data_IF_669625506485
#
_entry.id   IF_669625506485
#
_cell.length_a   1.000
_cell.length_b   1.000
_cell.length_c   1.000
_cell.angle_alpha   90.00
_cell.angle_beta   90.00
_cell.angle_gamma   90.00
#
_symmetry.space_group_name_H-M   'P 1'
#
loop_
_entity.id
_entity.type
_entity.pdbx_description
1 polymer ?
#
# COMPACT_ATOMS: atom_id res chain seq x y z
N UNK A 1 -8.81 10.52 -14.59
CA UNK A 1 -7.65 11.65 -13.87
C UNK A 1 -6.27 10.48 -14.27
N UNK A 2 -5.29 10.94 -14.29
CA UNK A 2 -3.69 10.40 -13.92
C UNK A 2 -2.94 10.45 -13.22
N UNK A 3 -2.80 9.58 -12.65
CA UNK A 3 -1.81 9.08 -11.28
C UNK A 3 -0.57 8.59 -11.20
N UNK A 4 1.13 9.63 -10.64
CA UNK A 4 2.35 8.62 -11.13
C UNK A 4 2.15 8.38 -9.50
N UNK A 5 2.68 7.27 -9.62
CA UNK A 5 3.04 6.01 -7.88
C UNK A 5 4.56 6.00 -8.21
N UNK A 6 5.52 7.03 -7.20
CA UNK A 6 6.77 6.26 -7.55
C UNK A 6 6.92 5.44 -5.82
N UNK A 7 8.16 4.95 -5.79
CA UNK A 7 8.82 4.16 -4.88
C UNK A 7 9.52 2.45 -5.54
N UNK A 8 9.91 1.95 -4.22
CA UNK A 8 10.09 0.18 -4.86
C UNK A 8 8.86 -0.42 -5.18
N UNK A 9 9.44 -1.27 -5.53
CA UNK A 9 8.32 -2.07 -6.54
C UNK A 9 7.29 -2.39 -6.04
N UNK A 10 7.34 -2.89 -4.15
CA UNK A 10 6.87 -3.26 -3.26
C UNK A 10 5.69 -2.27 -3.11
N UNK A 11 6.02 -0.84 -2.46
CA UNK A 11 5.87 -0.12 -1.56
C UNK A 11 4.76 0.54 -2.97
N UNK A 12 5.02 0.44 -4.53
CA UNK A 12 3.93 1.19 -5.37
C UNK A 12 2.68 -0.15 -5.77
N UNK A 13 2.94 -1.35 -5.59
CA UNK A 13 1.79 -2.39 -5.38
C UNK A 13 1.15 -2.30 -4.20
N UNK A 14 1.79 -1.98 -2.92
CA UNK A 14 0.87 -1.47 -1.90
C UNK A 14 -0.16 -0.38 -2.12
N UNK A 15 0.41 0.74 -2.61
CA UNK A 15 -0.13 2.16 -2.89
C UNK A 15 -1.00 2.16 -3.91
N UNK A 16 -0.61 1.12 -4.90
CA UNK A 16 -1.83 0.99 -6.10
C UNK A 16 -3.48 0.08 -5.56
N UNK A 17 -2.59 -0.83 -4.93
CA UNK A 17 -3.56 -1.46 -4.11
C UNK A 17 -4.68 -1.20 -3.04
N UNK A 18 -3.72 0.24 -2.05
CA UNK A 18 -4.96 1.50 -1.60
C UNK A 18 -5.70 2.10 -2.34
N UNK A 19 -4.95 2.42 -3.53
CA UNK A 19 -5.86 3.51 -4.11
C UNK A 19 -6.68 2.80 -4.64
N UNK A 20 -7.04 1.51 -5.10
CA UNK A 20 -8.35 0.80 -5.61
C UNK A 20 -9.00 0.47 -4.47
N UNK A 21 -8.92 0.83 -3.64
CA UNK A 21 -10.21 0.67 -3.01
C UNK A 21 -10.98 1.89 -2.71
N UNK A 22 -10.54 3.60 -3.07
CA UNK A 22 -11.07 4.74 -3.15
C UNK A 22 -11.62 5.02 -4.71
N UNK A 23 -10.93 4.89 -5.19
CA UNK A 23 -10.89 5.20 -6.54
C UNK A 23 -11.00 3.76 -7.51
N UNK A 24 -12.19 4.18 -8.88
CA UNK A 24 -11.78 3.19 -9.87
C UNK A 24 -10.71 2.74 -10.57
N UNK A 25 -9.94 1.72 -10.45
CA UNK A 25 -8.68 1.71 -11.38
C UNK A 25 -8.99 1.09 -12.92
N UNK A 26 -8.85 1.89 -13.66
CA UNK A 26 -9.35 1.79 -15.11
C UNK A 26 -7.85 1.22 -15.89
N UNK A 27 -7.20 1.35 -15.76
CA UNK A 27 -5.83 0.94 -16.12
C UNK A 27 -4.44 1.42 -15.46
N UNK A 28 -3.67 -0.12 -15.31
CA UNK A 28 -2.30 0.16 -14.53
C UNK A 28 -1.54 -0.39 -15.59
N UNK A 29 -0.38 0.47 -15.86
CA UNK A 29 0.81 0.46 -16.30
C UNK A 29 2.09 -1.02 -15.79
N UNK A 30 3.07 -1.33 -16.18
CA UNK A 30 3.56 -1.81 -15.97
C UNK A 30 4.75 -1.04 -14.64
N UNK A 31 5.49 -1.55 -14.30
CA UNK A 31 7.02 -0.89 -12.96
C UNK A 31 7.41 -0.43 -14.00
N UNK A 32 8.03 0.72 -13.85
CA UNK A 32 8.95 1.42 -15.18
C UNK A 32 10.39 1.19 -13.81
N UNK A 33 11.45 0.42 -13.64
CA UNK A 33 12.06 0.89 -12.93
C UNK A 33 13.16 2.42 -13.48
N UNK A 34 13.47 2.97 -11.93
CA UNK A 34 14.79 4.03 -12.86
C UNK A 34 15.24 3.59 -13.29
N UNK A 35 16.10 4.64 -14.38
CA UNK A 35 17.64 4.22 -14.74
C UNK A 35 19.09 4.23 -13.40
N UNK A 36 19.85 3.40 -13.39
CA UNK A 36 20.99 3.24 -12.88
C UNK A 36 20.91 2.30 -11.34
N UNK A 37 21.71 2.17 -10.44
CA UNK A 37 21.11 1.41 -9.71
C UNK A 37 20.49 1.53 -8.28
N UNK A 38 19.22 2.23 -8.71
CA UNK A 38 18.09 2.53 -7.54
C UNK A 38 17.19 1.23 -7.78
N UNK A 39 16.57 0.93 -6.93
CA UNK A 39 15.60 -0.05 -6.57
C UNK A 39 14.04 0.41 -6.69
N UNK A 40 14.20 2.03 -7.02
CA UNK A 40 12.51 2.74 -7.29
C UNK A 40 12.40 3.07 -8.69
N UNK A 41 11.18 2.81 -8.58
CA UNK A 41 10.50 3.17 -9.92
C UNK A 41 8.80 3.54 -10.59
N UNK A 42 8.27 3.77 -10.90
CA UNK A 42 7.20 4.14 -11.39
C UNK A 42 5.95 3.79 -12.29
N UNK A 43 4.71 3.56 -11.47
CA UNK A 43 3.82 3.32 -12.30
C UNK A 43 2.85 4.27 -12.63
N UNK A 44 2.46 4.42 -13.83
CA UNK A 44 1.22 5.22 -14.21
C UNK A 44 -0.33 4.68 -14.48
N UNK A 45 -1.71 5.36 -13.27
CA UNK A 45 -2.45 4.85 -13.49
C UNK A 45 -3.46 5.70 -14.14
N UNK A 46 -4.21 5.41 -14.31
CA UNK A 46 -6.00 6.11 -15.38
C UNK A 46 -6.69 5.91 -14.32
N UNK A 47 -7.50 6.45 -13.62
CA UNK A 47 -8.66 6.33 -12.49
C UNK A 47 -9.42 7.16 -12.63
N UNK A 48 -10.81 6.98 -12.20
CA UNK A 48 -11.81 7.96 -12.43
C UNK A 48 -12.50 7.71 -10.89
N UNK A 49 -13.57 9.06 -10.53
CA UNK A 49 -14.28 9.13 -9.53
C UNK A 49 -14.89 7.65 -9.04
N UNK A 50 -15.00 6.67 -7.82
CA UNK A 50 -15.95 5.79 -7.40
C UNK A 50 -17.41 6.16 -7.96
N UNK A 51 -17.79 4.77 -8.30
CA UNK A 51 -19.67 4.95 -8.98
C UNK A 51 -20.11 5.63 -7.62
N UNK A 52 -21.29 6.22 -8.24
CA UNK A 52 -22.08 6.84 -6.84
C UNK A 52 -22.64 5.30 -5.87
N UNK A 53 -22.56 5.68 -4.63
CA UNK A 53 -23.04 4.46 -3.83
C UNK A 53 -21.93 3.08 -3.54
N UNK A 54 -21.05 3.47 -4.57
CA UNK A 54 -20.28 2.26 -3.92
C UNK A 54 -19.49 2.49 -2.80
N UNK A 55 -19.71 1.80 -1.81
CA UNK A 55 -18.71 1.28 -0.33
C UNK A 55 -17.32 1.73 -0.36
N UNK A 56 -17.08 2.74 0.15
CA UNK A 56 -15.79 2.53 0.29
C UNK A 56 -15.45 1.87 1.67
N UNK A 57 -14.33 0.88 1.03
CA UNK A 57 -13.63 -0.21 2.27
C UNK A 57 -12.63 0.13 2.80
N UNK A 58 -12.57 0.71 4.09
CA UNK A 58 -11.66 1.33 4.60
C UNK A 58 -11.49 -0.36 6.51
N UNK A 59 -10.10 -0.53 6.58
CA UNK A 59 -10.15 -1.32 7.87
C UNK A 59 -9.04 0.21 8.94
N UNK A 60 -9.91 0.07 10.04
CA UNK A 60 -9.19 1.06 10.96
C UNK A 60 -8.89 -0.33 11.79
N UNK A 61 -6.78 -0.08 12.15
CA UNK A 61 -6.70 -0.89 13.50
C UNK A 61 -6.72 0.39 14.90
N UNK A 62 -7.39 -0.18 15.59
CA UNK A 62 -7.55 0.26 16.80
C UNK A 62 -6.10 0.62 17.62
N UNK A 63 -5.56 2.28 17.55
CA UNK A 63 -4.36 2.14 18.31
C UNK A 63 -3.93 2.43 19.57
N UNK A 64 -5.28 2.34 20.63
CA UNK A 64 -5.48 1.61 21.86
C UNK A 64 -5.13 0.85 22.47
N UNK A 65 -5.20 -0.29 21.57
CA UNK A 65 -4.93 -1.48 21.80
C UNK A 65 -3.18 -1.83 22.12
N UNK A 66 -3.24 -2.09 23.53
CA UNK A 66 -1.58 -2.52 24.20
C UNK A 66 -1.50 -3.79 23.15
N UNK A 67 -0.40 -3.90 22.11
CA UNK A 67 -0.25 -5.01 21.63
C UNK A 67 0.76 -5.99 23.08
N UNK A 68 -0.05 -6.96 23.40
CA UNK A 68 0.68 -8.05 24.21
C UNK A 68 2.10 -8.20 23.55
N UNK A 69 3.09 -7.87 24.30
CA UNK A 69 4.44 -8.18 23.84
C UNK A 69 4.58 -9.67 24.26
N UNK A 70 4.81 -10.79 23.73
CA UNK A 70 5.12 -11.88 24.22
C UNK A 70 5.65 -11.91 25.67
N UNK A 71 5.42 -13.12 26.70
CA UNK A 71 6.18 -12.59 28.25
C UNK A 71 7.83 -13.15 27.74
N UNK A 72 8.32 -12.70 27.81
CA UNK A 72 9.91 -12.54 28.72
C UNK A 72 10.25 -13.83 28.60
N UNK A 73 10.71 -14.93 28.53
CA UNK A 73 11.41 -16.34 28.76
C UNK A 73 12.39 -16.14 29.35
N UNK A 74 11.99 -16.36 30.96
CA UNK A 74 13.39 -15.85 31.60
C UNK A 74 13.64 -16.96 31.45
N UNK A 75 14.84 -16.94 30.86
CA UNK A 75 16.34 -18.07 31.11
C UNK A 75 16.70 -18.11 32.31
N UNK A 76 16.13 -19.11 33.35
CA UNK A 76 17.26 -19.60 34.26
C UNK A 76 18.79 -19.60 34.05
N UNK A 77 19.69 -18.86 34.78
CA UNK A 77 20.91 -19.06 34.61
C UNK A 77 21.02 -19.63 36.07
N UNK A 78 21.87 -21.22 35.86
CA UNK A 78 22.01 -22.62 36.71
C UNK A 78 23.59 -21.85 36.77
#
# INVERSE_FOLDING_TARGET
>A
MRIRVEGTETEVAAAVEKIATVLEVQETSRFYANRGASALGRVYLTVAPPAPGSPVRAEAERADTKRALPAADRKEIR
#
